data_IF_772996117944
#
_entry.id   IF_772996117944
#
_cell.length_a   1.000
_cell.length_b   1.000
_cell.length_c   1.000
_cell.angle_alpha   90.00
_cell.angle_beta   90.00
_cell.angle_gamma   90.00
#
_symmetry.space_group_name_H-M   'P 1'
#
loop_
_entity.id
_entity.type
_entity.pdbx_description
1 polymer ?
#
# COMPACT_ATOMS: atom_id res chain seq x y z
N UNK A 1 -18.90 59.88 -57.44
CA UNK A 1 -19.39 58.70 -58.11
C UNK A 1 -19.04 57.37 -57.67
N UNK A 2 -19.16 56.66 -57.07
CA UNK A 2 -19.22 54.98 -56.47
C UNK A 2 -17.50 54.72 -56.44
N UNK A 3 -17.84 53.89 -55.57
CA UNK A 3 -16.89 52.65 -54.92
C UNK A 3 -15.66 52.85 -54.38
N UNK A 4 -14.52 52.74 -53.32
CA UNK A 4 -15.10 51.29 -52.61
C UNK A 4 -14.49 51.27 -51.31
N UNK A 5 -15.02 50.77 -50.30
CA UNK A 5 -14.60 49.96 -49.00
C UNK A 5 -13.29 49.77 -48.87
N UNK A 6 -12.83 50.08 -48.22
CA UNK A 6 -11.89 48.94 -47.16
C UNK A 6 -11.50 49.02 -45.73
N UNK A 7 -11.79 47.66 -45.20
CA UNK A 7 -11.84 47.93 -43.99
C UNK A 7 -11.01 46.53 -42.79
N UNK A 8 -9.49 47.30 -42.59
CA UNK A 8 -8.48 46.67 -41.50
C UNK A 8 -8.51 47.29 -40.57
N UNK A 9 -9.21 46.16 -39.46
CA UNK A 9 -8.51 45.33 -38.40
C UNK A 9 -8.05 46.72 -36.92
N UNK A 10 -9.01 46.76 -36.41
CA UNK A 10 -9.05 46.64 -34.77
C UNK A 10 -8.32 45.41 -34.76
N UNK A 11 -7.10 45.10 -34.25
CA UNK A 11 -6.68 43.65 -33.52
C UNK A 11 -5.70 43.14 -32.82
N UNK A 12 -5.11 44.41 -31.77
CA UNK A 12 -3.69 44.47 -31.28
C UNK A 12 -4.41 43.17 -29.79
N UNK A 13 -5.34 43.58 -29.22
CA UNK A 13 -5.77 42.83 -27.69
C UNK A 13 -5.81 41.29 -27.82
N UNK A 14 -6.70 41.02 -28.90
CA UNK A 14 -7.28 39.57 -28.80
C UNK A 14 -5.93 38.48 -28.92
N UNK A 15 -5.04 39.05 -29.78
CA UNK A 15 -3.49 37.56 -30.09
C UNK A 15 -2.73 37.05 -28.74
N UNK A 16 -2.85 38.50 -28.21
CA UNK A 16 -1.94 38.37 -26.58
C UNK A 16 -2.98 37.87 -25.99
N UNK A 17 -4.12 37.31 -25.54
CA UNK A 17 -4.82 36.27 -24.49
C UNK A 17 -4.65 35.04 -25.21
N UNK A 18 -4.99 34.78 -26.41
CA UNK A 18 -4.64 33.92 -27.22
C UNK A 18 -2.93 32.89 -26.60
N UNK A 19 -2.10 33.80 -26.97
CA UNK A 19 -0.40 33.19 -26.71
C UNK A 19 -0.48 33.49 -25.47
N UNK A 20 -1.45 33.84 -24.25
CA UNK A 20 -0.40 33.42 -22.81
C UNK A 20 -1.45 32.19 -22.45
N UNK A 21 -2.16 31.62 -23.26
CA UNK A 21 -3.64 30.39 -22.85
C UNK A 21 -2.18 29.27 -23.70
N UNK A 22 -1.53 29.67 -24.53
CA UNK A 22 -1.15 28.50 -24.90
C UNK A 22 0.31 27.85 -24.26
N UNK A 23 0.53 28.63 -23.36
CA UNK A 23 2.27 27.95 -22.39
C UNK A 23 1.95 27.92 -21.30
N UNK A 24 0.81 27.62 -20.55
CA UNK A 24 0.78 26.53 -19.07
C UNK A 24 -0.24 25.66 -19.64
N UNK A 25 0.02 24.32 -19.90
CA UNK A 25 -0.35 22.90 -19.41
C UNK A 25 -0.12 23.02 -18.02
N UNK A 26 -0.73 23.82 -16.85
CA UNK A 26 -0.77 22.98 -15.44
C UNK A 26 -0.94 21.77 -15.39
N UNK A 27 0.50 21.33 -15.15
CA UNK A 27 0.28 19.60 -15.17
C UNK A 27 -0.41 19.15 -14.13
N UNK A 28 -1.71 18.65 -14.58
CA UNK A 28 -2.80 17.79 -13.37
C UNK A 28 -1.93 17.07 -12.64
N UNK A 29 -1.88 16.86 -11.43
CA UNK A 29 -1.32 15.93 -10.83
C UNK A 29 -1.70 14.28 -11.62
N UNK A 30 -0.70 13.50 -11.51
CA UNK A 30 -1.42 12.00 -11.68
C UNK A 30 -3.22 11.74 -10.77
N UNK A 31 -3.78 11.49 -11.34
CA UNK A 31 -5.23 10.63 -11.03
C UNK A 31 -4.90 9.79 -9.91
N UNK A 32 -5.71 9.03 -8.83
CA UNK A 32 -5.36 7.89 -8.43
C UNK A 32 -5.95 6.84 -9.26
N UNK A 33 -4.89 5.59 -9.16
CA UNK A 33 -5.53 4.37 -9.79
C UNK A 33 -4.45 4.31 -10.89
N UNK A 34 -4.55 2.93 -11.88
CA UNK A 34 -3.51 2.73 -12.82
C UNK A 34 -2.31 3.96 -13.07
N UNK A 35 -1.41 3.37 -13.03
CA UNK A 35 -0.24 4.22 -13.90
C UNK A 35 -0.29 4.42 -15.15
N UNK A 36 0.21 5.07 -16.00
CA UNK A 36 0.63 5.20 -17.55
C UNK A 36 1.12 3.72 -18.03
N UNK A 37 0.53 2.64 -18.28
CA UNK A 37 0.87 1.22 -18.81
C UNK A 37 1.55 0.88 -17.34
N UNK A 38 0.83 1.11 -16.41
CA UNK A 38 0.98 0.06 -15.56
C UNK A 38 1.63 -1.06 -15.35
N UNK A 39 0.20 -1.83 -15.77
CA UNK A 39 -0.10 -3.37 -16.36
C UNK A 39 0.22 -3.81 -17.22
N UNK A 40 1.13 -3.25 -18.29
CA UNK A 40 1.83 -3.60 -19.31
C UNK A 40 1.22 -3.86 -20.29
N UNK A 41 -0.02 -4.13 -20.55
CA UNK A 41 -0.89 -4.25 -21.49
C UNK A 41 -0.75 -3.46 -22.76
N UNK A 42 0.08 -2.59 -22.57
CA UNK A 42 0.49 -1.84 -24.07
C UNK A 42 2.20 -2.32 -24.36
N UNK A 43 1.96 -3.31 -24.83
CA UNK A 43 3.16 -3.80 -26.08
C UNK A 43 4.47 -3.53 -26.59
N UNK A 44 5.63 -3.56 -26.14
CA UNK A 44 6.53 -2.76 -27.52
C UNK A 44 6.27 -3.04 -28.53
N UNK A 45 6.87 -2.28 -29.40
CA UNK A 45 7.07 -2.38 -30.89
C UNK A 45 7.78 -4.42 -30.87
N UNK A 46 7.28 -5.04 -32.12
CA UNK A 46 7.99 -6.13 -32.09
C UNK A 46 9.58 -6.06 -32.41
N UNK A 47 9.82 -5.32 -33.16
CA UNK A 47 11.63 -4.81 -33.62
C UNK A 47 12.11 -4.43 -32.19
N UNK A 48 11.63 -3.60 -31.22
CA UNK A 48 12.34 -3.67 -29.79
C UNK A 48 12.12 -4.55 -29.07
N UNK A 49 11.95 -6.04 -30.05
CA UNK A 49 11.99 -7.13 -28.95
C UNK A 49 12.99 -7.95 -29.38
N UNK A 50 13.93 -8.92 -28.78
CA UNK A 50 14.63 -10.40 -29.13
C UNK A 50 14.00 -11.31 -28.05
N UNK A 51 12.99 -12.45 -28.47
CA UNK A 51 12.08 -12.62 -27.98
C UNK A 51 11.52 -11.88 -26.79
N UNK A 52 11.35 -12.27 -25.32
CA UNK A 52 10.96 -11.62 -24.38
C UNK A 52 12.03 -10.66 -24.07
N UNK A 53 12.97 -10.38 -24.18
CA UNK A 53 13.78 -9.85 -24.29
C UNK A 53 13.83 -7.97 -24.17
N UNK A 54 13.95 -7.03 -23.76
CA UNK A 54 13.54 -6.04 -24.79
C UNK A 54 14.83 -5.13 -24.67
N UNK A 55 15.13 -4.65 -25.90
CA UNK A 55 16.17 -3.66 -26.29
C UNK A 55 16.38 -2.51 -25.96
N UNK A 56 15.64 -1.28 -26.10
CA UNK A 56 15.68 -0.07 -26.24
C UNK A 56 15.17 0.38 -24.86
N UNK A 57 15.96 1.22 -24.34
CA UNK A 57 15.49 2.17 -22.63
C UNK A 57 14.01 2.08 -22.58
N UNK A 58 13.78 2.70 -24.12
CA UNK A 58 12.29 3.78 -24.00
C UNK A 58 11.07 2.82 -24.72
N UNK A 59 11.61 1.12 -24.88
CA UNK A 59 11.02 0.69 -25.45
C UNK A 59 9.55 -0.01 -24.95
N UNK A 60 9.27 0.00 -24.08
CA UNK A 60 8.14 -0.55 -23.12
C UNK A 60 7.69 0.85 -22.76
N UNK A 61 6.27 1.24 -23.49
CA UNK A 61 5.82 2.25 -23.90
C UNK A 61 5.28 3.08 -22.20
N UNK A 62 5.57 4.06 -22.20
CA UNK A 62 5.62 5.21 -21.03
C UNK A 62 6.50 4.51 -19.64
N UNK A 63 7.62 3.67 -20.03
CA UNK A 63 8.69 3.19 -19.04
C UNK A 63 9.67 3.39 -19.87
N UNK A 64 10.92 3.80 -19.31
CA UNK A 64 12.29 3.37 -19.28
C UNK A 64 12.61 2.22 -18.47
N UNK A 65 13.68 1.34 -19.12
CA UNK A 65 14.43 0.48 -18.74
C UNK A 65 16.05 0.85 -18.43
N UNK A 66 16.61 -0.15 -17.55
CA UNK A 66 17.99 -0.16 -17.32
C UNK A 66 18.12 -2.02 -17.14
N UNK A 67 19.55 -2.47 -17.75
CA UNK A 67 19.79 -3.33 -17.30
C UNK A 67 18.80 -4.83 -18.40
N UNK A 68 18.92 -6.20 -17.79
CA UNK A 68 18.70 -6.68 -18.25
C UNK A 68 17.05 -7.08 -17.65
N UNK A 69 16.36 -6.83 -18.80
CA UNK A 69 14.73 -6.67 -18.61
C UNK A 69 13.91 -7.23 -20.03
N UNK A 70 13.00 -8.07 -19.53
CA UNK A 70 11.73 -9.05 -20.42
C UNK A 70 10.72 -8.54 -19.86
N UNK A 71 9.71 -8.26 -21.31
CA UNK A 71 8.09 -8.28 -21.65
C UNK A 71 7.92 -9.78 -21.75
N UNK A 72 6.72 -10.46 -20.88
CA UNK A 72 6.84 -11.31 -20.06
C UNK A 72 5.13 -11.44 -20.28
N UNK A 73 4.73 -12.39 -21.50
CA UNK A 73 3.46 -13.01 -22.08
C UNK A 73 2.63 -14.43 -21.81
N UNK A 74 1.42 -14.39 -22.32
CA UNK A 74 1.29 -15.82 -21.60
C UNK A 74 1.48 -16.91 -22.28
N UNK A 75 1.59 -17.65 -21.08
CA UNK A 75 2.38 -19.28 -21.57
C UNK A 75 3.69 -19.61 -21.45
N UNK A 76 4.32 -18.11 -21.17
CA UNK A 76 6.31 -18.21 -21.02
C UNK A 76 6.26 -18.93 -20.20
N UNK A 77 7.49 -19.51 -20.27
CA UNK A 77 8.37 -20.47 -19.46
C UNK A 77 9.42 -20.11 -19.25
N UNK A 78 9.84 -20.41 -17.81
CA UNK A 78 11.41 -20.88 -17.79
C UNK A 78 11.92 -22.31 -17.11
N UNK A 79 12.86 -22.57 -18.47
CA UNK A 79 12.65 -23.85 -18.09
C UNK A 79 11.34 -24.73 -18.15
N UNK A 80 10.87 -25.72 -17.23
CA UNK A 80 9.13 -26.85 -17.22
C UNK A 80 8.19 -25.91 -16.28
N UNK A 81 9.14 -24.76 -15.94
CA UNK A 81 7.87 -23.82 -15.07
C UNK A 81 7.21 -22.62 -15.87
N UNK A 82 6.02 -22.20 -15.87
CA UNK A 82 5.23 -21.33 -16.08
C UNK A 82 5.65 -20.11 -15.48
N UNK A 83 5.63 -18.88 -16.11
CA UNK A 83 5.77 -17.55 -15.49
C UNK A 83 4.21 -17.18 -15.41
N UNK A 84 3.92 -17.24 -13.78
CA UNK A 84 3.06 -16.33 -13.41
C UNK A 84 2.84 -14.87 -13.75
N UNK A 85 1.49 -14.44 -14.26
CA UNK A 85 1.70 -13.23 -14.72
C UNK A 85 0.88 -12.65 -13.83
N UNK A 86 0.49 -11.81 -12.61
CA UNK A 86 -0.32 -11.22 -11.47
C UNK A 86 -1.27 -11.34 -12.35
N UNK A 87 -1.79 -10.12 -13.10
CA UNK A 87 -3.42 -9.20 -13.45
C UNK A 87 -2.78 -9.72 -15.36
N UNK A 88 -3.82 -9.75 -16.06
CA UNK A 88 -3.92 -9.36 -17.38
C UNK A 88 -3.11 -10.36 -17.82
N UNK A 89 -2.39 -10.19 -19.30
CA UNK A 89 -1.91 -11.04 -20.19
C UNK A 89 -0.54 -10.89 -20.26
N UNK A 90 0.29 -9.36 -19.36
CA UNK A 90 1.72 -8.96 -19.98
C UNK A 90 2.24 -8.92 -18.35
N UNK A 91 3.27 -8.97 -18.17
CA UNK A 91 3.98 -8.33 -17.16
C UNK A 91 5.61 -8.18 -17.82
N UNK A 92 6.52 -7.06 -16.80
CA UNK A 92 7.70 -7.12 -17.22
C UNK A 92 8.49 -7.93 -15.80
N UNK A 93 9.81 -8.06 -16.15
CA UNK A 93 11.19 -9.25 -15.42
C UNK A 93 12.25 -8.73 -15.32
N UNK A 94 11.94 -8.32 -14.09
CA UNK A 94 13.61 -7.62 -14.01
C UNK A 94 14.61 -8.75 -13.48
N UNK A 95 15.96 -8.86 -14.52
CA UNK A 95 16.99 -9.48 -14.37
C UNK A 95 17.99 -8.98 -13.25
N UNK A 96 19.62 -9.69 -13.16
CA UNK A 96 20.27 -8.92 -12.05
C UNK A 96 20.58 -7.56 -12.50
N UNK A 97 20.74 -6.58 -11.73
CA UNK A 97 20.90 -5.26 -11.08
C UNK A 97 20.08 -4.63 -12.67
N UNK A 98 18.56 -4.57 -12.39
CA UNK A 98 17.71 -4.19 -13.61
C UNK A 98 16.84 -3.26 -13.13
N UNK A 99 16.61 -2.30 -13.79
CA UNK A 99 15.44 -1.15 -13.21
C UNK A 99 14.47 -0.84 -14.30
N UNK A 100 13.10 -0.69 -13.62
CA UNK A 100 12.25 0.02 -14.40
C UNK A 100 11.83 1.42 -14.05
N UNK A 101 11.44 2.71 -14.71
CA UNK A 101 11.24 3.61 -13.61
C UNK A 101 10.04 4.56 -14.72
N UNK A 102 9.43 5.57 -14.26
CA UNK A 102 8.45 6.37 -15.20
C UNK A 102 8.63 7.58 -13.97
N UNK A 103 8.46 9.10 -15.19
CA UNK A 103 8.44 10.08 -14.66
C UNK A 103 6.94 10.68 -14.12
N UNK A 104 6.43 10.67 -12.40
CA UNK A 104 5.13 11.08 -12.14
C UNK A 104 4.89 12.75 -12.11
N UNK A 105 3.93 13.06 -12.58
CA UNK A 105 3.71 14.41 -12.03
C UNK A 105 2.78 14.45 -10.92
N UNK A 106 3.25 15.15 -9.91
CA UNK A 106 2.21 14.87 -8.17
C UNK A 106 2.33 16.24 -7.67
N UNK A 107 1.83 16.30 -6.83
CA UNK A 107 1.38 17.56 -6.19
C UNK A 107 3.05 18.14 -5.35
N UNK A 108 3.12 18.84 -4.90
CA UNK A 108 4.65 18.92 -4.44
C UNK A 108 4.02 19.29 -2.44
N UNK A 109 4.56 18.63 -1.52
CA UNK A 109 4.15 18.20 -0.17
C UNK A 109 2.80 17.40 0.11
N UNK A 110 2.12 17.06 -1.13
CA UNK A 110 0.94 15.82 -0.80
C UNK A 110 2.01 14.32 -0.88
N UNK A 111 1.07 13.36 0.21
CA UNK A 111 1.91 11.94 0.21
C UNK A 111 1.06 11.24 -0.69
N UNK A 112 1.73 10.54 -1.27
CA UNK A 112 1.55 8.98 -1.97
C UNK A 112 1.63 7.49 -1.54
N UNK A 113 0.78 6.56 -2.20
CA UNK A 113 1.30 5.61 -2.19
C UNK A 113 1.32 5.10 -3.96
N UNK A 114 2.16 4.34 -3.48
CA UNK A 114 2.63 3.22 -4.79
C UNK A 114 2.12 2.02 -4.16
N UNK A 115 0.86 1.25 -5.53
CA UNK A 115 0.99 -0.38 -4.94
C UNK A 115 1.35 -1.30 -6.41
N UNK A 116 1.67 -1.79 -6.39
CA UNK A 116 2.26 -2.61 -7.42
C UNK A 116 2.04 -4.65 -6.98
N UNK A 117 1.89 -5.46 -8.79
CA UNK A 117 2.24 -6.84 -7.90
C UNK A 117 3.55 -7.18 -7.97
N UNK A 118 3.90 -8.49 -7.51
CA UNK A 118 4.58 -8.86 -7.80
C UNK A 118 5.07 -10.40 -7.52
N UNK A 119 5.85 -11.26 -8.36
CA UNK A 119 5.62 -12.56 -8.74
C UNK A 119 7.07 -13.15 -8.48
N UNK A 120 7.23 -13.99 -7.53
CA UNK A 120 8.81 -14.64 -7.60
C UNK A 120 8.94 -15.13 -8.78
N UNK A 121 10.20 -15.44 -9.53
CA UNK A 121 10.22 -16.41 -10.56
C UNK A 121 11.45 -17.16 -10.06
N UNK A 122 11.87 -16.76 -8.72
CA UNK A 122 13.38 -17.89 -8.73
C UNK A 122 13.42 -17.98 -7.36
N UNK A 123 14.19 -18.99 -6.85
CA UNK A 123 13.91 -20.14 -5.32
C UNK A 123 14.53 -19.34 -4.27
N UNK A 124 15.12 -17.98 -4.72
CA UNK A 124 15.80 -17.05 -3.43
C UNK A 124 14.76 -15.85 -2.61
N UNK A 125 15.21 -15.09 -1.83
CA UNK A 125 14.41 -14.25 -1.40
C UNK A 125 14.66 -12.75 -2.05
N UNK A 126 13.28 -12.36 -2.97
CA UNK A 126 13.80 -11.48 -3.47
C UNK A 126 13.54 -10.10 -2.83
N UNK A 127 14.62 -9.37 -3.72
CA UNK A 127 13.95 -7.43 -2.57
C UNK A 127 14.07 -6.87 -3.80
N UNK A 128 13.27 -5.71 -3.75
CA UNK A 128 12.94 -5.06 -4.43
C UNK A 128 13.29 -3.49 -3.82
N UNK A 129 14.18 -2.68 -4.63
CA UNK A 129 14.42 -1.53 -3.79
C UNK A 129 13.56 -0.72 -4.99
N UNK A 130 12.68 0.21 -3.81
CA UNK A 130 11.56 1.32 -4.70
C UNK A 130 11.65 2.76 -4.23
N UNK A 131 12.68 3.28 -4.88
CA UNK A 131 12.98 4.30 -4.67
C UNK A 131 11.91 5.85 -5.63
N UNK A 132 11.80 7.02 -5.00
CA UNK A 132 11.29 8.06 -5.53
C UNK A 132 12.13 9.26 -4.86
N UNK A 133 12.61 10.18 -5.91
CA UNK A 133 13.48 11.08 -5.21
C UNK A 133 14.63 10.36 -4.29
N UNK A 134 14.72 11.43 -3.28
CA UNK A 134 15.64 10.56 -2.13
C UNK A 134 15.27 9.51 -1.21
N UNK A 135 13.88 9.30 -1.78
CA UNK A 135 12.69 8.00 -0.55
C UNK A 135 13.85 6.80 -1.42
N UNK A 136 14.05 6.08 -0.44
CA UNK A 136 14.07 4.60 -0.70
C UNK A 136 13.84 3.52 -0.06
N UNK A 137 12.94 2.58 -0.51
CA UNK A 137 13.01 1.72 0.80
C UNK A 137 13.35 0.14 -0.21
N UNK A 138 14.07 -0.98 0.87
CA UNK A 138 13.78 -2.10 0.11
C UNK A 138 12.24 -3.07 0.32
N UNK A 139 11.90 -3.70 -0.39
CA UNK A 139 10.42 -4.25 0.28
C UNK A 139 11.06 -5.62 -0.21
N UNK A 140 10.62 -6.59 1.04
CA UNK A 140 10.75 -7.81 1.05
C UNK A 140 9.87 -8.80 0.23
N UNK A 141 10.12 -9.18 -0.98
CA UNK A 141 9.51 -10.16 -1.52
C UNK A 141 9.25 -11.10 -1.50
N UNK A 142 8.47 -11.66 -0.49
CA UNK A 142 8.26 -13.09 0.07
C UNK A 142 7.48 -13.96 -0.31
N UNK A 143 7.99 -15.25 -0.97
CA UNK A 143 6.60 -16.25 -1.55
C UNK A 143 5.75 -16.72 0.05
N UNK A 144 5.36 -16.06 1.09
CA UNK A 144 4.66 -16.79 2.12
C UNK A 144 2.75 -16.37 2.47
N UNK A 145 3.16 -15.18 1.65
CA UNK A 145 1.46 -14.15 1.79
C UNK A 145 0.58 -15.27 0.90
N UNK A 146 0.49 -15.47 -0.15
CA UNK A 146 -0.56 -16.61 -0.72
C UNK A 146 0.01 -17.59 -1.42
N UNK A 147 -0.83 -18.63 -1.92
CA UNK A 147 -0.42 -19.88 -2.76
C UNK A 147 -0.75 -19.62 -4.25
N UNK A 148 -0.67 -17.88 -4.48
CA UNK A 148 -0.87 -17.65 -6.30
C UNK A 148 0.57 -17.72 -6.88
N UNK A 149 1.60 -17.56 -6.25
CA UNK A 149 2.52 -17.25 -6.73
C UNK A 149 2.96 -15.30 -6.83
N UNK A 150 1.90 -14.87 -6.12
CA UNK A 150 2.54 -13.46 -6.56
C UNK A 150 1.69 -12.44 -5.57
N UNK A 151 1.71 -11.43 -5.19
CA UNK A 151 1.27 -10.62 -3.78
C UNK A 151 1.44 -9.19 -4.67
N UNK A 152 0.33 -8.23 -3.73
CA UNK A 152 0.15 -6.67 -4.00
C UNK A 152 1.07 -6.31 -3.08
N UNK A 153 2.13 -5.53 -3.09
CA UNK A 153 2.48 -4.76 -2.18
C UNK A 153 2.20 -3.32 -2.42
N UNK A 154 2.49 -2.01 -1.40
CA UNK A 154 2.44 -1.10 -1.37
C UNK A 154 3.70 -0.43 -0.21
N UNK A 155 4.18 0.96 -0.76
CA UNK A 155 4.72 1.87 -0.18
C UNK A 155 4.65 2.89 -0.69
N UNK A 156 4.86 4.31 0.40
CA UNK A 156 4.52 5.54 0.42
C UNK A 156 5.50 6.14 0.60
N UNK A 157 5.44 7.78 0.13
CA UNK A 157 6.53 8.67 -0.11
C UNK A 157 5.37 9.96 -0.05
N UNK A 158 6.42 11.04 0.79
CA UNK A 158 6.23 12.27 0.27
C UNK A 158 6.67 13.08 -1.10
N UNK A 159 6.23 14.03 -1.45
CA UNK A 159 6.35 14.26 -2.67
C UNK A 159 7.02 15.77 -2.61
N UNK A 160 8.69 15.59 -2.85
CA UNK A 160 9.13 16.89 -2.54
C UNK A 160 9.26 18.18 -3.68
N UNK A 161 8.74 17.70 -4.63
CA UNK A 161 8.82 18.13 -6.18
C UNK A 161 7.29 17.87 -6.96
N UNK A 162 7.01 18.71 -7.87
CA UNK A 162 5.78 18.34 -8.70
C UNK A 162 5.93 16.93 -9.83
N UNK A 163 7.34 17.30 -9.97
CA UNK A 163 7.81 15.80 -10.96
C UNK A 163 8.74 15.22 -10.13
N UNK A 164 8.35 13.87 -9.75
CA UNK A 164 9.16 12.79 -9.34
C UNK A 164 9.35 11.09 -10.23
N UNK A 165 10.70 11.05 -10.37
CA UNK A 165 11.01 9.45 -10.40
C UNK A 165 10.49 8.55 -9.83
N UNK A 166 9.76 7.33 -10.40
CA UNK A 166 9.29 5.79 -9.31
C UNK A 166 10.67 5.06 -10.13
N UNK A 167 11.25 4.23 -9.40
CA UNK A 167 12.21 3.35 -9.46
C UNK A 167 11.94 2.58 -8.93
N UNK A 168 12.23 1.04 -9.52
CA UNK A 168 12.08 -0.03 -9.31
C UNK A 168 13.13 -1.50 -9.64
N UNK A 169 13.69 -1.37 -9.10
CA UNK A 169 15.15 -1.70 -8.76
C UNK A 169 15.77 -3.47 -8.34
N UNK A 170 15.86 -4.27 -9.03
CA UNK A 170 16.35 -5.35 -8.72
C UNK A 170 17.83 -5.74 -8.42
N UNK A 171 18.49 -5.35 -7.08
CA UNK A 171 19.17 -5.56 -6.54
C UNK A 171 20.24 -7.20 -6.50
N UNK A 172 19.71 -7.99 -6.65
CA UNK A 172 19.58 -9.12 -6.96
C UNK A 172 21.18 -9.63 -7.86
N UNK A 173 21.83 -10.32 -7.46
CA UNK A 173 22.40 -11.27 -8.64
C UNK A 173 22.78 -12.39 -8.42
N UNK A 174 22.28 -13.20 -9.26
CA UNK A 174 22.04 -14.46 -9.22
C UNK A 174 23.18 -15.39 -10.73
N UNK A 175 23.13 -16.27 -10.75
CA UNK A 175 23.85 -17.20 -11.59
C UNK A 175 22.95 -16.91 -13.31
N UNK A 176 21.51 -17.18 -12.56
CA UNK A 176 20.74 -16.51 -14.37
C UNK A 176 20.33 -14.83 -14.05
N UNK A 177 21.21 -14.25 -15.16
CA UNK A 177 20.82 -13.02 -15.26
C UNK A 177 19.50 -12.81 -15.59
N UNK A 178 18.47 -13.49 -16.16
CA UNK A 178 17.14 -13.18 -16.33
C UNK A 178 16.18 -13.88 -15.14
N UNK A 179 17.07 -13.85 -13.64
CA UNK A 179 16.34 -14.30 -13.04
C UNK A 179 15.95 -13.28 -11.92
N UNK A 180 14.76 -13.11 -11.25
CA UNK A 180 14.17 -12.06 -10.67
C UNK A 180 13.08 -12.11 -11.04
N UNK A 181 12.06 -10.91 -9.77
CA UNK A 181 10.82 -10.63 -9.87
C UNK A 181 10.14 -10.14 -11.06
N UNK A 182 8.72 -10.50 -11.31
CA UNK A 182 7.96 -9.97 -12.38
C UNK A 182 6.77 -9.22 -11.88
N UNK A 183 6.82 -8.36 -12.61
CA UNK A 183 6.45 -7.26 -12.07
C UNK A 183 5.17 -6.72 -12.89
N UNK A 184 4.22 -6.30 -12.41
CA UNK A 184 2.77 -5.72 -13.00
C UNK A 184 2.04 -4.70 -11.83
N UNK A 185 0.94 -4.55 -12.69
CA UNK A 185 -0.03 -3.65 -12.26
C UNK A 185 0.18 -2.40 -11.49
N UNK A 186 1.27 -1.37 -11.83
CA UNK A 186 1.37 -0.30 -10.93
C UNK A 186 -0.14 0.76 -10.68
N UNK A 187 0.31 1.08 -9.24
CA UNK A 187 -1.59 2.52 -9.47
C UNK A 187 -0.66 3.10 -7.98
N UNK A 188 -0.79 4.06 -8.36
CA UNK A 188 -0.81 5.74 -7.14
C UNK A 188 -1.60 5.79 -6.47
N UNK A 189 -1.73 6.35 -5.21
CA UNK A 189 -3.05 7.06 -4.90
C UNK A 189 -2.50 8.15 -4.02
N UNK A 190 -2.96 9.37 -3.80
CA UNK A 190 -2.79 10.38 -2.84
C UNK A 190 -3.39 10.00 -1.32
N UNK A 191 -2.50 9.90 -0.68
CA UNK A 191 -2.94 9.77 0.74
C UNK A 191 -3.41 11.05 1.69
N UNK A 192 -4.90 11.18 1.84
CA UNK A 192 -5.35 12.07 2.53
C UNK A 192 -4.36 12.26 3.84
N UNK A 193 -4.43 13.47 4.51
CA UNK A 193 -3.83 13.34 5.55
C UNK A 193 -5.19 12.75 6.91
N UNK A 194 -4.85 12.48 7.85
CA UNK A 194 -5.95 11.19 8.79
C UNK A 194 -6.54 12.70 9.37
N UNK A 195 -8.07 13.06 9.37
CA UNK A 195 -8.83 14.31 9.73
C UNK A 195 -8.50 14.33 10.96
N UNK A 196 -8.74 15.76 11.59
CA UNK A 196 -8.28 16.56 12.39
C UNK A 196 -9.17 15.66 13.77
N UNK A 197 -8.49 15.16 14.43
CA UNK A 197 -9.25 13.69 15.83
C UNK A 197 -10.51 14.25 15.65
N UNK A 198 -11.51 13.11 15.36
CA UNK A 198 -12.84 12.87 15.56
C UNK A 198 -13.07 13.38 17.19
N UNK A 199 -14.33 14.23 17.10
CA UNK A 199 -14.16 14.75 18.57
C UNK A 199 -14.41 13.56 19.37
N UNK A 200 -13.01 13.44 20.61
CA UNK A 200 -13.15 12.32 21.31
C UNK A 200 -12.10 11.00 21.09
N UNK A 201 -12.50 10.78 19.63
CA UNK A 201 -11.31 9.49 19.51
C UNK A 201 -10.02 10.04 19.17
N UNK A 202 -8.95 9.65 20.22
CA UNK A 202 -7.38 9.88 20.15
C UNK A 202 -6.58 9.27 18.59
N UNK A 203 -7.28 8.34 18.41
CA UNK A 203 -6.71 7.37 17.65
C UNK A 203 -7.20 7.74 15.80
N UNK A 204 -6.12 7.74 15.15
CA UNK A 204 -5.90 8.31 13.90
C UNK A 204 -6.01 7.40 12.85
N UNK A 205 -7.25 7.22 11.82
CA UNK A 205 -7.55 6.02 10.69
C UNK A 205 -7.87 4.77 11.63
N UNK A 206 -8.34 4.98 12.49
CA UNK A 206 -8.72 3.91 13.40
C UNK A 206 -9.68 2.68 12.30
N UNK A 207 -10.71 3.14 11.18
CA UNK A 207 -11.37 2.49 10.66
C UNK A 207 -10.58 2.12 9.20
N UNK A 208 -9.50 2.59 9.03
CA UNK A 208 -8.82 2.14 8.12
C UNK A 208 -9.36 2.45 7.02
N UNK A 209 -10.14 3.61 6.69
CA UNK A 209 -10.80 3.82 5.45
C UNK A 209 -9.62 4.89 4.09
N UNK A 210 -8.66 5.31 5.13
CA UNK A 210 -7.68 5.78 4.15
C UNK A 210 -6.46 4.82 4.06
N UNK A 211 -5.96 4.32 3.08
CA UNK A 211 -4.92 3.53 2.93
C UNK A 211 -4.63 3.21 1.20
N UNK A 212 -4.04 2.32 1.22
CA UNK A 212 -3.18 2.05 -0.67
C UNK A 212 -4.36 2.04 -1.23
N UNK A 213 -3.93 2.44 -2.69
CA UNK A 213 -5.02 1.55 -3.74
C UNK A 213 -5.06 0.18 -3.82
N UNK A 214 -6.48 -0.42 -3.55
CA UNK A 214 -6.62 -1.60 -4.24
C UNK A 214 -7.30 -1.77 -5.50
N UNK A 215 -6.73 -2.86 -6.77
CA UNK A 215 -7.59 -3.31 -7.63
C UNK A 215 -8.91 -3.82 -7.48
N UNK A 216 -9.88 -2.99 -8.23
CA UNK A 216 -11.21 -3.92 -8.08
C UNK A 216 -11.26 -5.07 -8.69
N UNK A 217 -10.21 -5.88 -9.14
CA UNK A 217 -10.52 -7.15 -9.84
C UNK A 217 -8.95 -7.64 -9.24
N UNK A 218 -8.43 -7.19 -7.63
CA UNK A 218 -7.71 -8.13 -7.54
C UNK A 218 -7.95 -8.89 -5.61
N UNK A 219 -8.33 -9.70 -5.53
CA UNK A 219 -8.94 -10.15 -4.67
C UNK A 219 -8.52 -11.19 -3.39
N UNK A 220 -7.26 -10.64 -3.30
CA UNK A 220 -6.45 -10.35 -2.72
C UNK A 220 -5.39 -9.74 -1.63
N UNK A 221 -6.14 -8.39 -1.53
CA UNK A 221 -5.69 -7.25 -0.53
C UNK A 221 -4.48 -7.12 -1.44
N UNK A 222 -3.74 -6.22 -0.53
CA UNK A 222 -2.66 -5.17 -0.29
C UNK A 222 -1.64 -5.37 0.53
N UNK A 223 -0.71 -5.53 0.63
CA UNK A 223 0.60 -5.82 1.67
C UNK A 223 1.33 -4.76 1.86
N UNK A 224 1.58 -4.66 3.26
CA UNK A 224 2.10 -3.19 3.26
C UNK A 224 3.53 -3.57 4.44
N UNK A 225 4.30 -4.01 3.66
CA UNK A 225 5.53 -3.90 4.74
C UNK A 225 6.07 -3.23 5.40
N UNK A 226 7.02 -3.74 6.35
CA UNK A 226 7.33 -2.88 7.73
C UNK A 226 7.90 -1.96 7.28
N UNK A 227 8.06 -0.75 8.56
CA UNK A 227 8.65 0.50 8.15
C UNK A 227 9.50 0.85 9.04
N UNK A 228 10.21 0.09 9.64
CA UNK A 228 11.07 0.86 10.67
C UNK A 228 12.15 1.83 10.18
N UNK A 229 12.84 2.55 9.33
CA UNK A 229 13.57 3.11 8.64
C UNK A 229 12.22 4.24 7.33
N UNK A 230 11.29 4.18 7.20
CA UNK A 230 10.05 4.69 6.77
C UNK A 230 9.38 6.11 7.41
N UNK A 231 9.73 7.30 6.59
CA UNK A 231 9.24 8.31 7.20
C UNK A 231 7.90 8.69 6.92
N UNK A 232 7.08 7.10 5.79
CA UNK A 232 5.77 7.59 5.59
C UNK A 232 5.20 6.21 5.21
N UNK A 233 3.85 6.17 5.83
CA UNK A 233 2.76 4.65 5.89
C UNK A 233 1.69 5.23 4.38
N UNK A 234 2.17 4.12 4.02
CA UNK A 234 0.77 3.43 3.21
C UNK A 234 -0.85 3.31 4.27
N UNK A 235 -0.74 3.27 5.42
CA UNK A 235 -1.83 2.94 6.43
C UNK A 235 -1.38 4.42 7.49
N UNK A 236 -1.01 5.65 6.93
CA UNK A 236 -0.70 6.37 8.21
C UNK A 236 -2.07 7.09 9.25
N UNK A 237 -1.61 6.93 10.16
CA UNK A 237 -0.02 7.21 11.41
C UNK A 237 0.08 5.92 11.76
N UNK A 238 -0.29 4.69 11.29
CA UNK A 238 0.00 3.41 11.48
C UNK A 238 1.32 2.65 10.80
N UNK A 239 2.21 2.25 12.26
CA UNK A 239 3.42 1.83 11.90
C UNK A 239 3.58 -0.01 11.90
N UNK A 240 4.17 -0.24 11.06
CA UNK A 240 4.23 -1.17 11.25
C UNK A 240 5.19 -2.09 11.43
N UNK A 241 5.30 -2.51 12.58
CA UNK A 241 6.73 -2.94 13.27
C UNK A 241 7.18 -4.65 13.48
N UNK A 242 7.98 -4.60 12.32
CA UNK A 242 8.93 -5.93 11.90
C UNK A 242 9.83 -5.39 11.21
N UNK A 243 11.00 -6.37 11.04
CA UNK A 243 12.27 -6.97 10.40
C UNK A 243 11.66 -6.79 8.71
N UNK A 244 10.42 -7.96 8.73
CA UNK A 244 10.65 -9.10 7.36
C UNK A 244 8.81 -9.31 7.47
N UNK A 245 7.80 -9.02 7.92
CA UNK A 245 6.43 -9.23 7.73
C UNK A 245 5.78 -8.05 7.52
N UNK A 246 4.79 -8.54 7.10
CA UNK A 246 3.55 -7.71 6.36
C UNK A 246 2.39 -7.76 6.76
N UNK A 247 1.81 -6.30 6.89
CA UNK A 247 0.26 -6.83 6.81
C UNK A 247 -0.35 -7.01 5.79
N UNK A 248 -1.71 -7.09 5.95
CA UNK A 248 -2.36 -6.80 4.46
C UNK A 248 -3.76 -6.19 4.54
N UNK A 249 -3.94 -4.91 3.90
CA UNK A 249 -4.78 -3.95 3.66
C UNK A 249 -5.97 -5.09 3.18
N UNK A 250 -7.17 -4.67 3.33
CA UNK A 250 -8.00 -5.19 3.05
C UNK A 250 -9.42 -4.53 2.16
N UNK A 251 -10.20 -5.13 1.53
CA UNK A 251 -11.95 -3.92 1.12
C UNK A 251 -12.69 -5.12 1.31
N UNK A 252 -13.85 -4.51 1.43
CA UNK A 252 -15.21 -5.08 1.72
C UNK A 252 -15.92 -5.35 0.70
N UNK A 253 -15.19 -5.57 -0.85
CA UNK A 253 -16.08 -6.14 -1.84
C UNK A 253 -15.35 -7.38 -2.20
N UNK A 254 -14.17 -7.77 -1.78
CA UNK A 254 -13.44 -8.94 -1.36
C UNK A 254 -13.75 -9.99 -0.30
N UNK A 255 -13.69 -9.11 0.89
CA UNK A 255 -13.55 -9.72 2.12
C UNK A 255 -14.70 -9.14 3.24
N UNK A 256 -15.03 -10.17 4.39
CA UNK A 256 -15.30 -9.59 5.47
C UNK A 256 -15.03 -8.18 5.84
N UNK A 257 -15.50 -7.30 6.24
CA UNK A 257 -14.30 -6.11 7.20
C UNK A 257 -16.00 -6.39 8.40
N UNK A 258 -15.70 -5.41 9.69
CA UNK A 258 -15.68 -4.73 11.10
C UNK A 258 -16.54 -4.09 10.52
N UNK A 259 -16.42 -2.74 10.06
CA UNK A 259 -16.67 -1.25 9.91
C UNK A 259 -16.39 -1.08 8.41
N UNK A 260 -17.38 -0.34 7.99
CA UNK A 260 -16.88 0.75 6.57
C UNK A 260 -16.76 -0.18 5.15
N UNK A 261 -15.70 0.09 4.79
CA UNK A 261 -14.88 -0.41 3.41
C UNK A 261 -13.45 -1.02 3.53
N UNK A 262 -13.03 -0.52 4.49
CA UNK A 262 -11.73 -1.02 4.87
C UNK A 262 -11.13 -1.56 6.28
N UNK A 263 -10.30 -2.58 6.56
CA UNK A 263 -10.22 -3.04 7.59
C UNK A 263 -8.23 -3.93 7.26
N UNK A 264 -7.80 -3.89 7.80
CA UNK A 264 -6.23 -4.49 8.64
C UNK A 264 -6.49 -6.71 8.86
N UNK A 265 -5.79 -7.04 8.39
CA UNK A 265 -5.33 -8.48 8.58
C UNK A 265 -4.05 -8.89 9.12
N UNK A 266 -3.62 -9.08 10.33
CA UNK A 266 -2.53 -9.57 10.92
C UNK A 266 -1.61 -10.69 10.87
N UNK A 267 -0.92 -11.04 9.47
CA UNK A 267 -0.50 -12.27 8.98
C UNK A 267 0.20 -13.60 9.93
N UNK A 268 1.10 -12.26 10.20
CA UNK A 268 2.47 -13.19 10.49
C UNK A 268 2.45 -13.44 11.66
N UNK A 269 1.69 -14.04 13.04
CA UNK A 269 1.73 -14.25 14.23
C UNK A 269 2.36 -12.76 15.23
N UNK A 270 3.27 -13.16 15.86
CA UNK A 270 4.16 -12.16 16.83
C UNK A 270 5.05 -11.50 16.17
N UNK A 271 5.07 -11.80 14.91
CA UNK A 271 6.79 -11.55 14.23
C UNK A 271 5.80 -10.02 13.43
N UNK A 272 4.58 -9.75 13.89
CA UNK A 272 4.37 -8.36 13.40
C UNK A 272 3.42 -7.95 14.59
N UNK A 273 3.64 -6.40 14.51
CA UNK A 273 3.08 -5.61 15.29
C UNK A 273 2.21 -4.32 14.12
N UNK A 274 0.83 -3.83 14.89
CA UNK A 274 0.46 -2.74 13.75
C UNK A 274 0.18 -1.95 15.32
N UNK A 275 1.48 -0.59 15.42
CA UNK A 275 1.05 0.17 16.48
C UNK A 275 0.75 1.76 16.32
N UNK A 276 0.24 2.48 16.76
CA UNK A 276 0.22 4.02 16.94
C UNK A 276 0.44 4.70 18.05
N UNK A 277 1.29 5.61 18.25
CA UNK A 277 1.57 6.51 19.15
C UNK A 277 0.65 7.65 19.43
N UNK A 278 -0.20 7.49 20.45
CA UNK A 278 -1.00 8.59 21.02
C UNK A 278 -0.81 9.38 22.30
N UNK A 279 -1.18 10.65 22.34
CA UNK A 279 -1.01 11.57 23.48
C UNK A 279 -1.34 11.34 24.06
N UNK A 280 -1.44 11.45 25.24
CA UNK A 280 -1.92 10.73 26.72
C UNK A 280 -1.19 11.57 28.17
N UNK A 281 -1.70 11.44 29.02
CA UNK A 281 -1.89 12.58 30.58
C UNK A 281 -1.74 11.06 31.48
N UNK A 282 -0.31 10.98 32.17
CA UNK A 282 -0.23 10.28 32.81
C UNK A 282 -0.82 10.43 34.48
N UNK A 283 -1.25 9.08 34.56
CA UNK A 283 -2.20 8.66 35.70
C UNK A 283 -3.78 8.93 35.19
N UNK A 284 -4.18 9.39 34.33
CA UNK A 284 -5.49 9.56 33.48
C UNK A 284 -6.04 8.36 33.08
N UNK A 285 -7.51 7.49 33.32
CA UNK A 285 -8.03 6.40 32.50
C UNK A 285 -8.38 6.73 31.44
N UNK A 286 -8.00 6.00 30.67
CA UNK A 286 -8.62 5.60 29.20
C UNK A 286 -9.25 4.33 28.68
N UNK A 287 -10.27 3.93 27.70
CA UNK A 287 -10.52 2.91 27.12
C UNK A 287 -9.83 2.82 25.51
N UNK A 288 -9.50 1.62 25.63
CA UNK A 288 -9.35 1.58 24.32
C UNK A 288 -10.14 0.44 23.58
N UNK A 289 -10.72 0.33 22.44
CA UNK A 289 -12.17 -0.63 21.98
C UNK A 289 -11.41 -0.71 20.45
N UNK A 290 -11.80 -1.40 19.71
CA UNK A 290 -11.45 -2.29 18.60
C UNK A 290 -12.20 -3.42 18.23
N UNK A 291 -12.31 -3.88 17.20
CA UNK A 291 -13.01 -5.03 16.13
C UNK A 291 -12.05 -5.67 15.86
N UNK A 292 -12.32 -7.19 16.34
CA UNK A 292 -11.72 -8.36 15.60
C UNK A 292 -11.79 -9.42 15.23
N UNK A 293 -11.88 -10.31 14.47
CA UNK A 293 -12.45 -11.25 13.65
C UNK A 293 -11.82 -11.88 12.46
N UNK A 294 -12.82 -12.25 11.36
CA UNK A 294 -12.24 -12.91 10.20
C UNK A 294 -12.56 -12.49 9.02
N UNK A 295 -11.21 -12.28 8.21
CA UNK A 295 -11.79 -12.24 6.85
C UNK A 295 -13.16 -12.60 5.79
N UNK A 296 -13.36 -13.65 6.27
CA UNK A 296 -14.37 -14.62 5.18
C UNK A 296 -14.05 -15.33 4.14
N UNK A 297 -12.22 -15.09 4.28
CA UNK A 297 -11.80 -15.67 2.89
C UNK A 297 -10.93 -17.38 3.11
N UNK A 298 -12.03 -18.27 3.89
CA UNK A 298 -11.79 -19.59 4.44
C UNK A 298 -10.74 -19.27 5.44
N UNK A 299 -10.02 -18.82 5.75
CA UNK A 299 -9.30 -18.54 7.57
C UNK A 299 -9.69 -19.21 7.95
N UNK A 300 -9.62 -20.90 8.30
CA UNK A 300 -10.26 -21.46 9.36
C UNK A 300 -9.12 -22.22 10.59
N UNK A 301 -9.77 -21.40 11.94
CA UNK A 301 -8.69 -21.55 12.92
C UNK A 301 -8.99 -21.46 14.44
N UNK A 302 -8.34 -21.08 15.35
CA UNK A 302 -8.07 -20.02 16.33
C UNK A 302 -7.24 -19.28 16.02
N UNK A 303 -8.26 -17.98 15.89
CA UNK A 303 -7.18 -16.60 15.89
C UNK A 303 -7.25 -15.99 17.14
N UNK A 304 -6.36 -14.97 17.34
CA UNK A 304 -6.17 -14.30 18.27
C UNK A 304 -5.42 -12.77 18.34
N UNK A 305 -6.02 -11.93 18.81
CA UNK A 305 -5.48 -10.96 18.48
C UNK A 305 -5.69 -10.26 20.08
N UNK A 306 -4.06 -9.39 20.23
CA UNK A 306 -3.59 -8.86 21.56
C UNK A 306 -3.75 -7.60 21.29
N UNK A 307 -3.81 -7.12 22.19
CA UNK A 307 -3.80 -5.49 22.68
C UNK A 307 -3.23 -4.73 23.12
N UNK A 308 -2.39 -4.06 23.79
CA UNK A 308 -1.76 -3.44 24.36
C UNK A 308 -2.00 -2.02 24.37
N UNK A 309 -1.99 -1.23 25.53
CA UNK A 309 -1.83 -0.05 26.10
C UNK A 309 -1.28 0.65 27.53
N UNK A 310 0.31 1.19 27.75
CA UNK A 310 0.50 1.28 28.83
C UNK A 310 1.00 -0.11 29.25
N UNK A 311 0.65 -0.15 30.53
CA UNK A 311 0.96 -1.78 31.31
C UNK A 311 -0.22 -2.53 30.79
N UNK A 312 -1.25 -2.32 30.37
CA UNK A 312 -1.82 -3.40 30.28
C UNK A 312 -2.44 -3.73 28.76
N UNK A 313 -3.07 -4.88 28.99
CA UNK A 313 -3.31 -5.55 27.65
C UNK A 313 -4.68 -6.84 27.79
N UNK A 314 -5.34 -6.78 26.23
CA UNK A 314 -6.27 -7.88 26.50
C UNK A 314 -6.03 -8.51 25.13
N UNK A 315 -6.57 -10.13 25.80
CA UNK A 315 -6.43 -10.44 24.71
C UNK A 315 -8.27 -11.26 24.05
N UNK A 316 -8.36 -11.02 22.71
CA UNK A 316 -9.96 -11.16 22.28
C UNK A 316 -9.59 -12.68 21.15
N UNK A 317 -9.95 -13.69 21.65
CA UNK A 317 -10.33 -15.36 20.75
C UNK A 317 -11.19 -14.96 19.84
N UNK A 318 -11.33 -15.73 18.94
CA UNK A 318 -12.41 -16.08 17.68
C UNK A 318 -11.60 -17.13 17.25
N UNK A 319 -12.88 -18.30 17.01
CA UNK A 319 -12.96 -19.02 16.36
C UNK A 319 -13.45 -19.44 15.23
N UNK A 320 -12.29 -19.70 14.45
CA UNK A 320 -12.83 -18.78 13.06
C UNK A 320 -13.20 -20.20 11.88
N UNK A 321 -14.44 -19.74 11.27
CA UNK A 321 -14.99 -20.64 10.29
C UNK A 321 -14.64 -20.57 9.00
N UNK A 322 -13.76 -19.07 8.54
CA UNK A 322 -13.52 -18.56 7.61
C UNK A 322 -14.87 -17.92 7.04
N UNK A 323 -15.65 -17.66 7.47
CA UNK A 323 -17.11 -17.02 6.83
C UNK A 323 -17.40 -15.78 6.77
N UNK A 324 -16.43 -15.13 8.20
CA UNK A 324 -16.53 -13.33 7.85
C UNK A 324 -17.03 -13.55 9.63
N UNK A 325 -17.17 -12.49 10.01
CA UNK A 325 -17.30 -12.26 11.72
C UNK A 325 -16.80 -11.27 12.37
N UNK A 326 -16.99 -10.82 13.06
CA UNK A 326 -15.92 -9.77 14.43
C UNK A 326 -16.67 -9.37 15.73
N UNK A 327 -16.02 -9.46 16.70
CA UNK A 327 -16.20 -9.25 18.07
C UNK A 327 -15.50 -7.77 18.75
N UNK A 328 -16.01 -7.29 19.66
CA UNK A 328 -15.55 -6.39 20.20
C UNK A 328 -14.49 -6.53 21.03
N UNK A 329 -13.47 -5.92 21.06
CA UNK A 329 -12.29 -6.01 22.09
C UNK A 329 -12.19 -4.92 23.27
N UNK A 330 -11.97 -4.64 24.02
CA UNK A 330 -12.25 -3.44 25.34
C UNK A 330 -11.30 -3.85 26.36
N UNK A 331 -10.02 -2.31 26.43
CA UNK A 331 -8.69 -2.42 27.44
C UNK A 331 -9.19 -1.06 28.13
N UNK A 332 -9.77 -0.60 29.57
CA UNK A 332 -9.39 0.31 30.01
C UNK A 332 -8.31 0.20 31.04
N UNK A 333 -7.58 1.32 30.47
CA UNK A 333 -5.78 1.28 31.65
C UNK A 333 -5.46 2.69 32.12
N UNK A 334 -4.86 2.98 32.65
CA UNK A 334 -4.33 4.18 32.85
C UNK A 334 -3.04 4.27 32.59
N UNK A 335 -2.80 5.46 31.93
CA UNK A 335 -1.40 5.87 31.36
C UNK A 335 -0.54 6.09 32.07
N UNK A 336 0.73 5.61 31.73
CA UNK A 336 1.93 5.91 32.44
C UNK A 336 2.59 7.11 32.09
N UNK A 337 2.48 7.74 30.84
CA UNK A 337 2.97 8.81 30.86
C UNK A 337 2.13 9.42 29.70
N UNK A 338 3.03 10.55 29.35
CA UNK A 338 1.82 11.70 28.62
C UNK A 338 2.17 11.22 26.46
N UNK A 339 2.49 10.11 26.38
CA UNK A 339 2.43 9.03 25.16
C UNK A 339 2.70 8.34 25.45
N UNK A 340 1.51 6.99 24.84
CA UNK A 340 0.73 5.87 24.92
C UNK A 340 1.38 5.17 23.96
N UNK A 341 1.57 4.08 23.48
CA UNK A 341 1.56 3.35 22.39
C UNK A 341 0.58 2.26 22.53
N UNK A 342 -0.13 2.13 21.96
CA UNK A 342 -1.44 1.08 21.27
C UNK A 342 -0.65 0.53 20.35
N UNK A 343 -0.91 -1.28 20.38
CA UNK A 343 -0.40 -1.83 19.65
C UNK A 343 -0.84 -3.36 19.63
N UNK A 344 -1.35 -3.85 18.84
CA UNK A 344 -2.04 -4.97 17.77
C UNK A 344 -1.20 -5.96 17.98
N UNK A 345 -0.96 -7.19 18.07
CA UNK A 345 -0.46 -8.43 17.88
C UNK A 345 -1.16 -9.89 17.36
N UNK A 346 -0.88 -10.16 16.50
CA UNK A 346 -1.84 -11.71 15.92
C UNK A 346 -0.88 -12.78 17.43
N UNK A 347 -1.48 -13.35 17.77
CA UNK A 347 -1.08 -14.64 18.61
C UNK A 347 -0.64 -15.93 18.26
N UNK A 348 -0.94 -15.99 16.88
CA UNK A 348 -0.33 -17.75 16.71
C UNK A 348 -0.08 -17.13 14.58
N UNK A 349 0.63 -18.02 14.61
CA UNK A 349 0.60 -18.34 12.83
C UNK A 349 -0.53 -19.41 12.59
N UNK A 350 -1.65 -18.67 11.33
CA UNK A 350 -2.77 -19.36 10.75
C UNK A 350 -2.11 -19.50 8.94
N UNK A 351 -2.74 -20.49 9.05
CA UNK A 351 -2.84 -20.95 7.47
C UNK A 351 -3.68 -21.47 6.95
N UNK A 352 -4.06 -21.12 5.45
CA UNK A 352 -5.39 -21.52 5.28
C UNK A 352 -4.86 -23.25 4.51
N UNK A 353 -6.03 -23.72 4.10
CA UNK A 353 -5.24 -25.26 3.16
C UNK A 353 -4.53 -24.95 2.37
N UNK A 354 -4.54 -23.95 1.52
CA UNK A 354 -3.95 -23.62 0.49
C UNK A 354 -2.22 -23.18 0.63
N UNK A 355 -2.41 -22.95 1.91
CA UNK A 355 -0.48 -22.70 2.59
C UNK A 355 -0.69 -20.85 2.52
N UNK A 356 -1.64 -20.13 2.11
CA UNK A 356 -2.27 -18.67 2.63
C UNK A 356 -2.09 -18.48 3.94
N UNK A 357 -1.02 -17.34 3.91
CA UNK A 357 -1.07 -17.30 5.27
C UNK A 357 -2.29 -15.78 5.77
N UNK A 358 -2.73 -16.67 6.87
CA UNK A 358 -4.11 -15.47 7.20
C UNK A 358 -3.98 -14.72 8.86
N UNK A 359 -4.58 -14.57 9.38
CA UNK A 359 -4.78 -14.51 10.49
C UNK A 359 -6.46 -12.97 10.97
N UNK A 360 -5.89 -12.48 12.46
CA UNK A 360 -7.33 -11.57 12.76
C UNK A 360 -7.32 -10.61 12.26
N UNK A 361 -8.63 -10.09 11.45
CA UNK A 361 -9.16 -8.90 11.19
C UNK A 361 -9.04 -7.56 12.57
N UNK A 362 -8.16 -6.98 11.99
CA UNK A 362 -8.62 -5.85 12.70
C UNK A 362 -8.79 -4.47 12.27
N UNK A 363 -9.90 -3.48 13.23
CA UNK A 363 -10.74 -2.30 12.51
C UNK A 363 -11.33 -1.46 13.62
N UNK A 364 -12.12 -0.66 13.77
CA UNK A 364 -13.14 0.34 14.35
C UNK A 364 -12.10 0.78 15.54
N UNK A 365 -10.69 1.16 15.40
CA UNK A 365 -10.14 1.48 16.40
C UNK A 365 -10.02 3.04 17.69
N UNK A 366 -10.68 2.65 18.54
CA UNK A 366 -11.07 3.91 19.42
C UNK A 366 -10.34 3.89 20.62
N UNK A 367 -9.70 5.38 20.93
CA UNK A 367 -9.20 5.58 22.09
C UNK A 367 -9.75 6.40 22.54
N UNK A 368 -10.11 6.60 24.37
CA UNK A 368 -10.76 7.73 24.18
C UNK A 368 -10.45 8.15 25.60
N UNK A 369 -10.40 9.31 26.46
CA UNK A 369 -10.14 9.54 28.51
C UNK A 369 -11.20 9.59 28.37
N UNK A 370 -11.28 8.70 30.03
CA UNK A 370 -12.60 7.84 30.65
C UNK A 370 -12.36 9.43 31.91
N UNK A 371 -13.41 9.92 32.08
CA UNK A 371 -13.53 11.25 33.40
C UNK A 371 -13.39 10.56 34.44
N UNK A 372 -12.96 10.74 35.33
CA UNK A 372 -12.39 10.13 36.94
C UNK A 372 -13.48 10.73 37.63
N UNK A 373 -14.50 9.53 37.83
CA UNK A 373 -15.91 10.01 38.52
C UNK A 373 -15.36 10.03 40.07
N UNK A 374 -15.07 11.63 40.23
CA UNK A 374 -14.78 12.02 41.52
C UNK A 374 -15.57 10.83 42.66
N UNK A 375 -14.86 10.40 43.14
CA UNK A 375 -15.18 9.41 44.61
C UNK A 375 -16.23 10.48 45.51
N UNK A 376 -17.69 10.35 45.53
CA UNK A 376 -18.76 10.52 46.18
C UNK A 376 -17.70 10.12 47.54
N UNK A 377 -17.19 11.22 48.32
CA UNK A 377 -17.08 11.34 50.06
C UNK A 377 -18.11 11.11 50.35
N UNK A 378 -18.97 10.09 50.90
CA UNK A 378 -20.02 10.11 51.84
C UNK A 378 -19.05 10.43 53.35
N UNK A 379 -19.38 11.63 53.75
CA UNK A 379 -18.85 12.20 55.24
C UNK A 379 -19.91 11.91 55.74
N UNK A 380 -19.53 10.55 56.48
CA UNK A 380 -20.36 10.04 57.74
C UNK A 380 -20.09 10.60 58.82
#
# INVERSE_FOLDING_TARGET
MRGERDMVQNAPHAALFLLVALAARAASAIPDGLLPNGNFEEAPAKSELNGTRVKGRDAIPHWEISGFVEYIGPGQKQGDMILPVPEGAYAVRLGNEASIQQRLAVTQGARYSVTFSAARTCAQAEQLNVTVATDSDVLPIQTVYTSSGWDSYSWAFEATRSAVTLIVHNPGVTEDPACGPLLDAFAIKTLQPPPVLAKNNMIQNGDFEEGPYIFPDAPWGVLVPPMDEDDYSPLSPWMILSTTKSVKYLDAAHYAVPHGARAVELLSGVETALAQDVATVAGRPYRLEFSTGDAGDGCSGSLSLRAYAASGSVTVPHESQGRGGHKRGVLDFTATADRTRVAFVSMAYTMKSDGTLCGPVLDDVSLVGLHSRAARRFLL
#
